data_IF_537268201636
#
_entry.id   IF_537268201636
#
_cell.length_a   1.000
_cell.length_b   1.000
_cell.length_c   1.000
_cell.angle_alpha   90.00
_cell.angle_beta   90.00
_cell.angle_gamma   90.00
#
_symmetry.space_group_name_H-M   'P 1'
#
loop_
_entity.id
_entity.type
_entity.pdbx_description
1 polymer ?
#
# COMPACT_ATOMS: atom_id res chain seq x y z
N UNK A 1 21.47 1.14 32.53
CA UNK A 1 21.30 0.29 31.66
C UNK A 1 20.32 0.67 31.10
N UNK A 2 19.32 1.38 30.87
CA UNK A 2 18.06 1.34 30.14
C UNK A 2 18.25 1.65 28.95
N UNK A 3 17.93 0.61 27.98
CA UNK A 3 17.82 0.60 26.74
C UNK A 3 16.51 1.18 25.85
N UNK A 4 17.62 2.81 25.54
CA UNK A 4 16.76 3.47 24.29
C UNK A 4 16.10 3.23 22.84
N UNK A 5 15.48 2.62 22.60
CA UNK A 5 14.87 2.29 21.50
C UNK A 5 13.86 2.89 21.12
N UNK A 6 14.10 4.34 20.68
CA UNK A 6 13.48 5.35 20.00
C UNK A 6 12.39 5.10 18.80
N UNK A 7 11.27 4.66 18.66
CA UNK A 7 10.24 3.89 17.49
C UNK A 7 10.85 4.77 16.60
N UNK A 8 11.63 4.68 16.04
CA UNK A 8 11.98 4.62 14.38
C UNK A 8 10.45 4.77 13.31
N UNK A 9 9.61 4.28 13.98
CA UNK A 9 7.98 3.94 13.21
C UNK A 9 7.55 5.02 13.21
N UNK A 10 7.78 6.30 13.71
CA UNK A 10 6.36 7.21 13.57
C UNK A 10 6.54 8.27 12.43
N UNK A 11 7.47 8.64 11.44
CA UNK A 11 7.29 9.17 10.28
C UNK A 11 7.48 8.47 8.73
N UNK A 12 7.08 7.15 8.55
CA UNK A 12 6.50 6.32 7.33
C UNK A 12 5.04 5.94 7.38
N UNK A 13 4.16 5.99 8.59
CA UNK A 13 2.81 5.53 8.71
C UNK A 13 2.45 7.05 8.42
N UNK A 14 2.96 8.31 8.64
CA UNK A 14 1.90 8.99 8.68
C UNK A 14 1.93 9.61 6.72
N UNK A 15 2.15 9.31 5.93
CA UNK A 15 2.06 9.83 5.22
C UNK A 15 1.42 8.59 4.28
N UNK A 16 1.71 7.61 4.91
CA UNK A 16 0.27 6.69 3.92
C UNK A 16 -0.73 6.22 4.52
N UNK A 17 -0.77 6.95 5.43
CA UNK A 17 -2.09 7.20 6.53
C UNK A 17 -3.37 7.99 5.71
N UNK A 18 -2.59 9.39 5.49
CA UNK A 18 -3.99 10.42 4.33
C UNK A 18 -4.20 9.59 3.24
N UNK A 19 -3.23 8.51 2.40
CA UNK A 19 -3.98 7.84 1.23
C UNK A 19 -5.12 7.00 1.54
N UNK A 20 -4.42 6.02 3.06
CA UNK A 20 -5.66 5.29 2.73
C UNK A 20 -6.80 5.53 3.72
N UNK A 21 -6.87 6.98 3.91
CA UNK A 21 -8.25 7.66 4.80
C UNK A 21 -9.06 8.49 3.44
N UNK A 22 -7.89 8.96 2.74
CA UNK A 22 -8.66 9.55 1.35
C UNK A 22 -9.41 8.31 0.16
N UNK A 23 -9.17 6.76 0.37
CA UNK A 23 -9.33 6.06 -0.18
C UNK A 23 -10.79 5.40 0.73
N UNK A 24 -10.81 5.83 1.74
CA UNK A 24 -11.92 4.97 2.48
C UNK A 24 -11.22 3.68 2.65
N UNK A 25 -9.97 2.91 3.52
CA UNK A 25 -9.66 1.76 3.29
C UNK A 25 -8.47 2.28 4.77
N UNK A 26 -8.79 3.00 5.57
CA UNK A 26 -8.14 3.17 6.77
C UNK A 26 -7.74 1.60 7.41
N UNK A 27 -9.08 1.40 8.07
CA UNK A 27 -9.00 -0.36 8.75
C UNK A 27 -8.55 -1.53 8.12
N UNK A 28 -7.85 -1.27 6.83
CA UNK A 28 -6.75 -1.98 5.96
C UNK A 28 -5.72 -1.88 6.31
N UNK A 29 -5.43 -0.27 6.28
CA UNK A 29 -3.88 0.40 6.96
C UNK A 29 -2.77 -1.17 7.45
N UNK A 30 -3.13 -1.50 8.81
CA UNK A 30 -2.03 -2.91 9.27
C UNK A 30 -2.09 -4.15 8.10
N UNK A 31 -3.26 -4.67 7.81
CA UNK A 31 -3.15 -5.56 6.53
C UNK A 31 -2.38 -5.48 5.34
N UNK A 32 -2.64 -3.96 4.87
CA UNK A 32 -1.61 -3.90 3.98
C UNK A 32 0.04 -3.68 4.06
N UNK A 33 0.31 -3.11 4.98
CA UNK A 33 1.48 -2.49 5.81
C UNK A 33 2.40 -4.60 6.36
N UNK A 34 1.28 -5.61 6.23
CA UNK A 34 1.92 -6.82 6.64
C UNK A 34 2.16 -7.47 5.58
N UNK A 35 1.15 -7.34 4.32
CA UNK A 35 1.08 -7.75 3.12
C UNK A 35 2.44 -7.56 2.22
N UNK A 36 2.46 -6.08 2.26
CA UNK A 36 3.89 -5.46 1.66
C UNK A 36 4.94 -6.16 2.20
N UNK A 37 5.37 -6.09 3.48
CA UNK A 37 6.25 -6.60 4.32
C UNK A 37 6.56 -8.10 3.62
N UNK A 38 5.98 -8.55 3.44
CA UNK A 38 6.52 -10.15 3.39
C UNK A 38 6.73 -10.42 2.03
N UNK A 39 6.54 -9.45 0.78
CA UNK A 39 6.66 -9.42 0.28
C UNK A 39 7.81 -8.65 -0.42
N UNK A 40 8.75 -7.40 0.73
CA UNK A 40 9.71 -6.71 0.32
C UNK A 40 9.33 -5.34 -0.11
N UNK A 41 7.82 -5.01 -0.50
CA UNK A 41 7.34 -3.89 -1.01
C UNK A 41 7.86 -2.79 -0.04
N UNK A 42 7.87 -1.76 -0.86
CA UNK A 42 7.99 -0.44 -0.04
C UNK A 42 7.09 0.47 -0.04
N UNK A 43 7.13 1.86 0.24
CA UNK A 43 5.85 2.68 0.92
C UNK A 43 5.71 3.53 -0.69
N UNK A 44 6.30 3.64 -1.72
CA UNK A 44 5.85 3.90 -3.40
C UNK A 44 4.78 3.08 -3.14
N UNK A 45 5.28 1.72 -3.75
CA UNK A 45 4.15 0.80 -3.76
C UNK A 45 3.00 0.58 -3.21
N UNK A 46 3.23 0.72 -1.84
CA UNK A 46 1.74 0.74 -1.13
C UNK A 46 0.93 1.71 -1.36
N UNK A 47 1.40 3.39 -1.66
CA UNK A 47 1.05 4.27 -1.94
C UNK A 47 -0.47 3.98 -3.16
N UNK A 48 0.61 4.17 -4.54
CA UNK A 48 0.56 3.51 -5.56
C UNK A 48 -0.88 2.15 -5.71
N UNK A 49 -0.34 1.45 -5.05
CA UNK A 49 -1.17 0.14 -4.84
C UNK A 49 -2.87 0.54 -4.08
N UNK A 50 -2.71 1.45 -3.10
CA UNK A 50 -4.19 1.82 -2.69
C UNK A 50 -4.86 2.69 -3.31
N UNK A 51 -4.12 3.71 -4.24
CA UNK A 51 -5.14 4.57 -5.38
C UNK A 51 -5.44 3.71 -6.11
N UNK A 52 -4.79 2.53 -6.84
CA UNK A 52 -5.26 1.98 -7.94
C UNK A 52 -6.46 0.37 -7.22
N UNK A 53 -6.44 -0.04 -5.91
CA UNK A 53 -7.59 -0.36 -5.24
C UNK A 53 -8.84 0.37 -5.08
N UNK A 54 -8.36 1.85 -4.83
CA UNK A 54 -9.79 2.45 -4.82
C UNK A 54 -10.73 2.89 -5.73
N UNK A 55 -9.67 2.76 -7.05
CA UNK A 55 -10.53 2.64 -8.47
C UNK A 55 -11.01 1.73 -9.04
N UNK A 56 -10.29 0.34 -8.24
CA UNK A 56 -10.80 -0.54 -8.81
C UNK A 56 -12.16 -1.22 -8.09
N UNK A 57 -12.14 -0.20 -6.96
CA UNK A 57 -13.36 -0.35 -5.77
C UNK A 57 -14.64 0.44 -6.41
N UNK A 58 -14.28 1.50 -7.02
CA UNK A 58 -15.39 2.73 -7.65
C UNK A 58 -16.23 1.25 -8.58
N UNK A 59 -15.63 0.79 -9.63
CA UNK A 59 -16.11 0.24 -10.84
C UNK A 59 -15.84 -1.57 -10.44
N UNK A 60 -15.82 -1.65 -9.70
CA UNK A 60 -15.92 -3.50 -8.95
C UNK A 60 -15.69 -3.41 -7.34
N UNK A 61 -17.32 -3.30 -7.31
CA UNK A 61 -17.12 -3.25 -5.17
C UNK A 61 -17.40 -4.45 -5.01
N UNK A 62 -16.59 -5.27 -3.96
CA UNK A 62 -17.15 -6.66 -3.23
C UNK A 62 -18.53 -7.20 -2.90
N UNK A 63 -18.46 -8.16 -2.92
CA UNK A 63 -20.39 -8.29 -2.94
C UNK A 63 -20.72 -8.76 -1.45
N UNK A 64 -19.42 -9.21 -0.87
CA UNK A 64 -19.18 -10.12 0.22
C UNK A 64 -18.47 -9.65 0.88
N UNK A 65 -17.06 -9.98 1.09
CA UNK A 65 -16.06 -9.74 2.09
C UNK A 65 -14.68 -8.53 1.36
N UNK A 66 -15.56 -7.55 1.88
CA UNK A 66 -14.44 -6.71 1.77
C UNK A 66 -12.87 -6.82 2.18
N UNK A 67 -12.80 -7.27 2.97
CA UNK A 67 -10.99 -7.74 3.23
C UNK A 67 -10.77 -8.85 2.58
N UNK A 68 -11.21 -9.72 2.20
CA UNK A 68 -10.74 -10.86 1.81
C UNK A 68 -10.67 -10.21 0.03
N UNK A 69 -11.47 -9.53 -0.91
CA UNK A 69 -11.42 -8.92 -1.85
C UNK A 69 -10.39 -7.77 -1.91
N UNK A 70 -9.95 -7.03 -0.58
CA UNK A 70 -9.25 -6.20 -0.73
C UNK A 70 -7.59 -6.82 -0.27
N UNK A 71 -7.29 -7.71 0.10
CA UNK A 71 -6.00 -8.87 0.11
C UNK A 71 -5.53 -9.25 -1.33
N UNK A 72 -6.86 -9.65 -2.26
CA UNK A 72 -6.05 -10.25 -2.88
C UNK A 72 -5.95 -9.47 -3.95
N UNK A 73 -6.96 -8.04 -4.38
CA UNK A 73 -6.97 -6.92 -5.12
C UNK A 73 -5.60 -5.88 -4.76
N UNK A 74 -5.08 -6.13 -3.67
CA UNK A 74 -4.14 -4.76 -3.03
C UNK A 74 -2.40 -5.80 -3.46
N UNK A 75 -2.61 -7.17 -3.16
CA UNK A 75 -1.22 -7.86 -4.04
C UNK A 75 -1.14 -7.41 -5.04
N UNK A 76 -2.23 -8.02 -6.07
CA UNK A 76 -2.25 -7.37 -7.49
C UNK A 76 -1.91 -6.02 -7.78
N UNK A 77 -1.98 -5.46 -7.19
CA UNK A 77 -1.70 -3.58 -7.32
C UNK A 77 -0.16 -3.44 -6.70
N UNK A 78 0.10 -4.03 -6.10
CA UNK A 78 1.34 -4.03 -5.37
C UNK A 78 2.58 -4.48 -6.28
N UNK A 79 2.20 -5.79 -7.20
CA UNK A 79 3.28 -5.85 -8.47
C UNK A 79 2.95 -5.16 -9.84
N UNK A 80 1.93 -4.42 -9.99
CA UNK A 80 1.89 -3.60 -11.06
C UNK A 80 2.62 -2.02 -10.54
N UNK A 81 2.33 -1.83 -9.49
CA UNK A 81 3.30 -0.86 -8.74
C UNK A 81 4.55 -0.82 -8.85
N UNK A 82 5.00 -1.78 -8.48
CA UNK A 82 6.59 -2.47 -8.73
C UNK A 82 6.99 -2.00 -9.94
N UNK A 83 6.39 -2.56 -11.03
CA UNK A 83 6.45 -2.54 -12.72
C UNK A 83 6.73 -1.24 -12.99
N UNK A 84 5.42 -0.48 -12.44
CA UNK A 84 5.41 0.82 -12.94
C UNK A 84 6.48 1.75 -12.52
N UNK A 85 7.20 1.63 -11.16
CA UNK A 85 8.02 2.25 -10.99
C UNK A 85 9.37 2.32 -11.13
N UNK A 86 9.49 0.60 -11.34
CA UNK A 86 10.57 0.20 -12.39
C UNK A 86 10.44 1.01 -13.79
N UNK A 87 9.25 0.73 -14.48
CA UNK A 87 9.47 1.71 -15.82
C UNK A 87 9.93 3.07 -15.51
N UNK A 88 8.82 3.43 -14.51
CA UNK A 88 9.36 4.98 -14.61
C UNK A 88 10.70 5.18 -14.71
N UNK A 89 11.51 4.72 -13.30
CA UNK A 89 13.33 5.21 -13.03
C UNK A 89 13.82 4.65 -14.59
N UNK A 90 13.55 3.89 -15.47
CA UNK A 90 14.18 3.24 -16.82
C UNK A 90 14.09 4.99 -17.69
N UNK A 91 12.69 5.21 -17.78
CA UNK A 91 12.70 6.33 -18.67
C UNK A 91 13.12 7.89 -17.93
N UNK A 92 13.44 8.07 -17.07
CA UNK A 92 14.26 8.43 -16.45
C UNK A 92 15.44 8.72 -16.39
N UNK A 93 16.22 7.78 -16.91
CA UNK A 93 17.88 7.32 -16.51
C UNK A 93 17.98 7.54 -18.51
N UNK A 94 16.85 7.76 -18.92
CA UNK A 94 17.96 8.21 -20.26
C UNK A 94 17.96 9.55 -21.07
#
# INVERSE_FOLDING_TARGET
MENNILPITTNMEGDMEAYFIATGFIDLLPLAIKLARQVGYGKGEIIEAICKVSDKFKIYPPTRNRTAWFRKVFVEKLDEARADIVRRNYLQNR
#
